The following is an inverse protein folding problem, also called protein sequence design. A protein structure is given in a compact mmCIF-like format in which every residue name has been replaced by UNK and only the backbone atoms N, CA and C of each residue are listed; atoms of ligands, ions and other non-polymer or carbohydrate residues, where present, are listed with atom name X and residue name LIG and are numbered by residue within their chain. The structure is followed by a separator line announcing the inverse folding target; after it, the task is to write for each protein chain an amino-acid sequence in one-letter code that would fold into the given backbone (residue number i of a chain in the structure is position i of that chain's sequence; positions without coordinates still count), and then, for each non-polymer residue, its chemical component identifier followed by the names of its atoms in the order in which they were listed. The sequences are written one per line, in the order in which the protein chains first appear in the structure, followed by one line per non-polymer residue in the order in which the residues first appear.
data_IF_266467406292
#
_entry.id   IF_266467406292
#
_cell.length_a   1.000
_cell.length_b   1.000
_cell.length_c   1.000
_cell.angle_alpha   90.00
_cell.angle_beta   90.00
_cell.angle_gamma   90.00
#
_symmetry.space_group_name_H-M   'P 1'
#
loop_
_entity.id
_entity.type
_entity.pdbx_description
1 polymer ?
#
# COMPACT_ATOMS: atom_id res chain seq x y z
N UNK A 1 61.86 -46.46 -27.13
CA UNK A 1 62.93 -45.42 -28.19
C UNK A 1 62.15 -44.12 -28.15
N UNK A 2 62.77 -43.58 -27.56
CA UNK A 2 62.75 -41.75 -27.64
C UNK A 2 61.45 -41.10 -27.44
N UNK A 3 61.79 -40.31 -26.45
CA UNK A 3 62.09 -39.02 -25.81
C UNK A 3 61.27 -37.97 -26.88
N UNK A 4 60.99 -36.95 -26.38
CA UNK A 4 60.89 -35.85 -26.48
C UNK A 4 59.91 -34.95 -25.12
N UNK A 5 60.46 -34.15 -24.50
CA UNK A 5 59.62 -32.78 -23.63
C UNK A 5 59.57 -31.68 -24.31
N UNK A 6 59.77 -30.46 -23.36
CA UNK A 6 58.15 -29.91 -23.46
C UNK A 6 58.42 -28.43 -23.99
N UNK A 7 57.30 -27.79 -23.81
CA UNK A 7 57.21 -26.39 -24.09
C UNK A 7 56.06 -25.62 -23.61
N UNK A 8 57.13 -24.95 -22.45
CA UNK A 8 56.54 -23.39 -21.98
C UNK A 8 55.78 -22.79 -22.56
N UNK A 9 54.65 -22.56 -22.30
CA UNK A 9 53.68 -21.39 -22.59
C UNK A 9 53.34 -20.17 -21.32
N UNK A 10 53.98 -18.99 -21.76
CA UNK A 10 54.24 -17.98 -20.54
C UNK A 10 52.40 -17.86 -19.99
N UNK A 11 52.32 -17.35 -18.92
CA UNK A 11 51.16 -17.12 -18.50
C UNK A 11 51.38 -15.39 -18.62
N UNK A 12 50.62 -14.23 -19.64
CA UNK A 12 50.55 -13.23 -19.37
C UNK A 12 49.53 -12.59 -18.53
N UNK A 13 49.84 -12.24 -17.24
CA UNK A 13 49.14 -11.40 -16.26
C UNK A 13 47.98 -10.32 -16.53
N UNK A 14 46.89 -10.47 -16.73
CA UNK A 14 45.88 -9.33 -16.84
C UNK A 14 46.44 -8.36 -15.77
N UNK A 15 46.30 -7.42 -15.93
CA UNK A 15 46.83 -6.31 -14.38
C UNK A 15 45.44 -5.79 -13.65
N UNK A 16 45.51 -5.82 -12.72
CA UNK A 16 44.95 -5.83 -11.58
C UNK A 16 44.67 -3.95 -11.80
N UNK A 17 44.07 -3.44 -12.52
CA UNK A 17 43.64 -2.16 -12.02
C UNK A 17 42.74 -1.49 -12.62
N UNK A 18 41.49 -2.02 -12.11
CA UNK A 18 40.29 -1.06 -12.30
C UNK A 18 39.29 -1.42 -10.62
N UNK A 19 40.02 -1.05 -9.55
CA UNK A 19 38.94 -1.44 -8.12
C UNK A 19 39.21 -0.32 -6.96
N UNK A 20 39.60 0.83 -7.42
CA UNK A 20 40.34 1.90 -6.59
C UNK A 20 39.51 3.37 -7.56
N UNK A 21 38.78 3.48 -7.83
CA UNK A 21 37.77 4.85 -8.08
C UNK A 21 36.69 4.89 -7.34
N UNK A 22 36.32 4.11 -7.22
CA UNK A 22 34.70 3.62 -6.50
C UNK A 22 34.77 4.38 -5.00
N UNK A 23 35.47 4.79 -4.44
CA UNK A 23 36.09 4.49 -2.42
C UNK A 23 35.83 6.22 -2.63
N UNK A 24 36.69 7.12 -3.63
CA UNK A 24 37.00 8.21 -2.83
C UNK A 24 36.15 9.57 -2.84
N UNK A 25 34.66 8.70 -3.56
CA UNK A 25 33.53 9.74 -3.69
C UNK A 25 32.69 9.56 -2.30
N UNK A 26 32.82 9.33 -1.40
CA UNK A 26 32.31 8.63 0.08
C UNK A 26 32.53 10.11 1.00
N UNK A 27 33.83 11.15 0.86
CA UNK A 27 34.86 12.16 2.19
C UNK A 27 34.48 13.01 1.58
N UNK A 28 33.44 13.50 0.39
CA UNK A 28 33.82 14.83 0.04
C UNK A 28 31.60 15.27 0.49
N UNK A 29 31.50 15.94 1.48
CA UNK A 29 30.24 15.73 2.33
C UNK A 29 29.14 16.64 1.48
N UNK A 30 28.79 16.13 0.63
CA UNK A 30 27.58 17.08 0.02
C UNK A 30 26.39 16.48 1.16
N UNK A 31 25.72 17.42 1.61
CA UNK A 31 24.56 17.48 2.53
C UNK A 31 23.40 17.56 1.63
N UNK A 32 22.61 16.66 1.00
CA UNK A 32 21.97 16.06 0.28
C UNK A 32 20.94 16.55 1.27
N UNK A 33 19.79 17.78 1.47
CA UNK A 33 18.59 17.76 2.06
C UNK A 33 17.59 16.60 2.41
N UNK A 34 17.72 15.97 3.30
CA UNK A 34 16.66 14.43 3.53
C UNK A 34 14.86 15.21 3.05
N UNK A 35 15.07 14.70 1.65
CA UNK A 35 13.66 15.23 1.60
C UNK A 35 12.22 14.30 2.19
N UNK A 36 11.56 14.46 2.76
CA UNK A 36 10.98 13.47 3.13
C UNK A 36 9.39 13.62 2.31
N UNK A 37 9.73 11.92 1.90
CA UNK A 37 8.55 12.23 0.66
C UNK A 37 7.52 11.63 1.51
N UNK A 38 6.06 12.07 1.96
CA UNK A 38 5.22 11.86 2.39
C UNK A 38 4.76 10.63 1.43
N UNK A 39 4.48 9.45 1.89
CA UNK A 39 4.10 8.81 1.10
C UNK A 39 2.27 8.56 0.99
N UNK A 40 1.97 9.32 2.08
CA UNK A 40 0.48 9.65 2.17
C UNK A 40 0.01 10.86 1.71
N UNK A 41 0.98 11.58 1.07
CA UNK A 41 0.06 12.43 -0.24
C UNK A 41 0.82 12.28 -1.57
N UNK A 42 -0.21 11.73 -2.36
CA UNK A 42 0.29 11.90 -3.89
C UNK A 42 1.43 13.59 -4.52
N UNK A 43 1.84 13.86 -3.52
CA UNK A 43 2.69 15.26 -3.71
C UNK A 43 4.34 14.74 -4.61
N UNK A 44 4.51 15.09 -5.84
CA UNK A 44 5.77 14.91 -6.19
C UNK A 44 6.56 16.63 -6.21
N UNK A 45 7.65 16.28 -5.49
CA UNK A 45 8.69 17.30 -5.40
C UNK A 45 9.20 17.77 -6.26
N UNK A 46 8.59 18.27 -7.76
CA UNK A 46 8.92 19.42 -8.54
C UNK A 46 7.40 20.05 -8.89
N UNK A 47 7.26 21.16 -8.69
CA UNK A 47 6.03 21.94 -8.87
C UNK A 47 6.28 23.07 -8.34
N UNK A 48 7.05 24.31 -9.69
CA UNK A 48 6.67 25.78 -9.50
C UNK A 48 4.73 25.80 -9.31
N UNK A 49 4.86 26.71 -8.28
CA UNK A 49 3.41 27.25 -7.57
C UNK A 49 3.01 27.57 -8.91
N UNK A 50 1.21 26.66 -9.09
CA UNK A 50 0.18 27.34 -9.33
C UNK A 50 -1.03 27.41 -8.90
N UNK A 51 -1.24 28.73 -8.44
CA UNK A 51 -2.28 29.15 -7.82
C UNK A 51 -3.86 29.05 -7.72
N UNK A 52 -4.02 27.17 -7.77
CA UNK A 52 -5.34 27.15 -7.70
C UNK A 52 -5.56 26.18 -6.84
N UNK A 53 -7.05 26.57 -6.39
CA UNK A 53 -6.73 25.81 -4.89
C UNK A 53 -7.27 24.35 -5.13
N UNK A 54 -6.92 23.72 -4.49
CA UNK A 54 -7.03 22.15 -4.12
C UNK A 54 -8.15 22.07 -3.95
N UNK A 55 -9.73 21.70 -4.24
CA UNK A 55 -10.90 21.52 -4.37
C UNK A 55 -10.67 20.44 -5.05
N UNK A 56 -10.67 19.11 -4.35
CA UNK A 56 -11.04 17.33 -5.11
C UNK A 56 -10.92 16.80 -3.34
N UNK A 57 -12.13 16.85 -2.96
CA UNK A 57 -12.69 15.87 -1.73
C UNK A 57 -12.73 14.58 -2.80
N UNK A 58 -12.14 13.67 -1.74
CA UNK A 58 -12.68 12.69 -2.60
C UNK A 58 -13.50 11.76 -3.02
N UNK A 59 -13.64 11.49 -4.17
CA UNK A 59 -15.01 11.21 -4.57
C UNK A 59 -15.54 9.53 -4.11
N UNK A 60 -16.36 10.24 -2.99
CA UNK A 60 -17.06 8.93 -2.15
C UNK A 60 -18.76 9.11 -2.72
N UNK A 61 -19.07 7.94 -3.75
CA UNK A 61 -20.18 7.44 -4.81
C UNK A 61 -21.34 8.36 -3.95
N UNK A 62 -22.22 9.07 -3.73
CA UNK A 62 -23.05 9.98 -3.10
C UNK A 62 -24.35 8.43 -3.48
N UNK A 63 -24.80 8.17 -1.89
CA UNK A 63 -25.29 6.60 -2.37
C UNK A 63 -26.11 6.18 -1.03
N UNK A 64 -24.74 7.25 0.31
CA UNK A 64 -25.58 6.88 1.96
C UNK A 64 -26.57 8.17 1.88
N UNK A 65 -27.90 7.83 2.75
CA UNK A 65 -29.05 8.80 2.93
C UNK A 65 -28.25 9.84 4.23
N UNK A 66 -28.63 11.07 4.14
CA UNK A 66 -28.22 11.78 4.98
C UNK A 66 -28.69 11.65 6.40
N UNK A 67 -28.27 10.84 7.24
CA UNK A 67 -28.55 11.26 8.60
C UNK A 67 -28.00 11.72 9.39
N UNK A 68 -27.73 13.05 9.73
CA UNK A 68 -26.52 13.71 10.56
C UNK A 68 -26.39 13.40 11.70
N UNK A 69 -26.25 12.29 12.17
CA UNK A 69 -25.59 11.65 13.40
C UNK A 69 -24.71 10.42 13.19
N UNK A 70 -24.80 9.59 12.08
CA UNK A 70 -24.07 8.51 11.64
C UNK A 70 -22.29 8.83 11.79
N UNK A 71 -21.79 8.19 12.61
CA UNK A 71 -19.80 8.80 12.21
C UNK A 71 -19.75 6.49 12.13
N UNK A 72 -18.78 6.49 11.10
CA UNK A 72 -18.47 5.47 11.40
C UNK A 72 -16.52 5.83 10.77
N UNK A 73 -16.01 4.63 11.17
CA UNK A 73 -14.66 4.40 10.61
C UNK A 73 -14.66 3.13 9.54
N UNK A 74 -13.68 2.77 8.68
CA UNK A 74 -12.85 1.95 7.69
C UNK A 74 -11.42 1.94 8.64
N UNK A 75 -10.92 0.94 9.20
CA UNK A 75 -9.71 0.26 9.53
C UNK A 75 -9.20 0.38 8.36
N UNK A 76 -8.88 -0.02 7.44
CA UNK A 76 -8.14 -0.31 6.15
C UNK A 76 -6.42 -0.72 6.58
N UNK A 77 -5.79 -1.65 5.51
CA UNK A 77 -4.25 -2.31 5.71
C UNK A 77 -4.22 -2.42 4.65
N UNK A 78 -3.18 -1.62 3.91
CA UNK A 78 -2.47 -2.29 2.84
C UNK A 78 -1.01 -3.24 2.83
N UNK A 79 -0.70 -3.69 1.86
CA UNK A 79 0.25 -4.40 1.28
C UNK A 79 0.57 -5.41 2.32
N UNK A 80 -0.19 -6.10 3.17
CA UNK A 80 -0.21 -7.72 3.33
C UNK A 80 -0.37 -8.76 2.44
N UNK A 81 -0.72 -9.57 3.60
CA UNK A 81 -0.20 -10.24 4.64
C UNK A 81 1.20 -10.68 4.32
N UNK A 82 1.29 -9.79 5.74
CA UNK A 82 2.90 -10.16 6.02
C UNK A 82 2.97 -11.01 7.87
N UNK A 83 4.11 -10.51 8.18
CA UNK A 83 4.61 -11.40 9.57
C UNK A 83 3.70 -9.91 10.63
N UNK A 84 3.42 -9.07 9.96
CA UNK A 84 2.87 -7.97 10.77
C UNK A 84 1.25 -8.14 11.29
N UNK A 85 0.81 -9.05 10.05
CA UNK A 85 -0.39 -9.32 10.06
C UNK A 85 -1.05 -10.22 10.96
N UNK A 86 -0.70 -11.11 12.17
CA UNK A 86 -1.31 -11.94 12.87
C UNK A 86 -1.31 -10.72 14.28
N UNK A 87 -0.61 -9.59 14.18
CA UNK A 87 -0.67 -9.03 15.61
C UNK A 87 -1.69 -8.19 15.24
N UNK A 88 -1.89 -7.48 13.85
CA UNK A 88 -3.57 -6.33 13.47
C UNK A 88 -4.57 -7.57 13.51
N UNK A 89 -4.53 -8.71 13.19
CA UNK A 89 -5.45 -9.75 13.28
C UNK A 89 -5.93 -9.43 15.18
N UNK A 90 -5.00 -10.22 15.79
CA UNK A 90 -5.21 -9.75 17.13
C UNK A 90 -5.72 -8.93 17.69
N UNK A 91 -5.48 -7.85 16.95
CA UNK A 91 -5.56 -6.47 18.09
C UNK A 91 -7.23 -5.87 17.15
N UNK A 92 -7.90 -6.64 16.39
CA UNK A 92 -9.02 -6.08 15.98
C UNK A 92 -10.02 -6.93 16.67
N UNK A 93 -9.51 -8.46 16.78
CA UNK A 93 -10.73 -9.73 17.21
C UNK A 93 -10.39 -9.08 18.65
N UNK A 94 -9.73 -8.73 19.55
CA UNK A 94 -9.49 -8.23 20.80
C UNK A 94 -10.53 -7.19 21.07
N UNK A 95 -10.74 -6.55 20.57
CA UNK A 95 -11.31 -5.54 20.24
C UNK A 95 -13.06 -5.81 19.48
N UNK A 96 -13.08 -6.63 19.05
CA UNK A 96 -14.53 -6.94 18.51
C UNK A 96 -14.89 -6.22 16.79
N UNK A 97 -13.66 -5.99 16.44
CA UNK A 97 -14.09 -4.92 15.09
C UNK A 97 -13.36 -5.61 14.00
N UNK A 98 -14.06 -5.40 12.56
CA UNK A 98 -13.17 -5.96 11.56
C UNK A 98 -12.67 -4.61 10.63
N UNK A 99 -11.85 -5.09 10.23
CA UNK A 99 -11.17 -4.15 8.92
C UNK A 99 -11.80 -5.05 7.69
N UNK A 100 -10.61 -3.96 6.71
CA UNK A 100 -10.73 -4.13 5.57
C UNK A 100 -9.32 -4.27 4.71
N UNK A 101 -8.79 -5.56 4.22
CA UNK A 101 -7.46 -5.91 3.85
C UNK A 101 -7.04 -5.47 2.71
N UNK A 102 -6.28 -4.70 1.99
CA UNK A 102 -6.12 -4.35 0.46
C UNK A 102 -4.84 -5.37 -0.08
N UNK A 103 -4.38 -6.73 -0.46
CA UNK A 103 -3.90 -7.54 -0.06
C UNK A 103 -2.50 -7.33 -1.27
N UNK A 104 -1.64 -7.80 -1.19
CA UNK A 104 -0.14 -8.06 -2.40
C UNK A 104 -0.04 -9.69 -2.46
N UNK A 105 0.45 -9.95 -3.37
CA UNK A 105 1.03 -11.25 -3.24
C UNK A 105 2.32 -11.48 -4.30
N UNK A 106 3.24 -10.91 -3.63
CA UNK A 106 4.46 -10.56 -4.44
C UNK A 106 5.39 -11.89 -4.58
N UNK A 107 4.73 -12.79 -4.21
CA UNK A 107 5.90 -13.71 -4.11
C UNK A 107 6.53 -13.88 -2.57
N UNK A 108 7.47 -13.07 -2.22
CA UNK A 108 7.77 -12.79 -0.96
C UNK A 108 6.89 -13.06 0.56
N UNK A 109 5.57 -12.94 0.26
CA UNK A 109 5.27 -12.94 1.34
C UNK A 109 4.25 -14.68 0.46
N UNK A 110 4.12 -15.18 0.39
CA UNK A 110 3.44 -16.37 -0.04
C UNK A 110 3.19 -17.49 1.04
N UNK A 111 4.05 -17.53 2.16
CA UNK A 111 4.13 -18.00 3.49
C UNK A 111 2.71 -17.36 4.33
N UNK A 112 2.68 -16.18 4.17
CA UNK A 112 1.81 -15.42 5.18
C UNK A 112 0.50 -15.93 4.00
N UNK A 113 0.21 -15.67 3.14
CA UNK A 113 -1.28 -15.88 2.13
C UNK A 113 -2.26 -16.70 2.85
N UNK A 114 -2.17 -17.78 3.60
CA UNK A 114 -2.79 -18.61 4.28
C UNK A 114 -3.65 -17.69 5.45
N UNK A 115 -3.03 -16.84 5.95
CA UNK A 115 -3.31 -15.90 6.83
C UNK A 115 -5.29 -14.99 6.23
N UNK A 116 -4.99 -15.20 4.90
CA UNK A 116 -6.36 -14.50 3.97
C UNK A 116 -7.39 -15.28 4.67
N UNK A 117 -7.51 -16.21 4.58
CA UNK A 117 -8.20 -17.74 5.34
C UNK A 117 -8.90 -17.23 6.55
N UNK A 118 -8.15 -17.07 7.17
CA UNK A 118 -8.07 -17.04 8.60
C UNK A 118 -9.06 -15.09 8.92
N UNK A 119 -8.32 -14.31 8.03
CA UNK A 119 -8.76 -13.11 8.15
C UNK A 119 -10.19 -12.76 7.89
N UNK A 120 -10.88 -13.61 6.62
CA UNK A 120 -12.02 -13.58 6.15
C UNK A 120 -13.07 -14.40 6.92
N UNK A 121 -12.58 -15.74 7.64
CA UNK A 121 -13.35 -16.24 8.69
C UNK A 121 -13.96 -15.55 9.69
N UNK A 122 -12.61 -14.46 9.98
CA UNK A 122 -13.09 -13.82 11.22
C UNK A 122 -13.85 -12.73 10.84
N UNK A 123 -14.66 -12.55 9.66
CA UNK A 123 -15.51 -11.08 9.36
C UNK A 123 -14.54 -10.36 8.49
N UNK A 124 -13.43 -10.37 8.84
CA UNK A 124 -12.21 -8.96 7.52
C UNK A 124 -12.81 -9.15 6.30
N UNK A 125 -12.87 -8.28 5.88
CA UNK A 125 -13.45 -7.68 4.19
C UNK A 125 -11.29 -7.96 3.97
N UNK A 126 -11.69 -8.82 2.29
CA UNK A 126 -10.11 -8.80 1.50
C UNK A 126 -10.66 -7.81 0.70
N UNK A 127 -9.70 -7.02 -0.17
CA UNK A 127 -9.76 -6.40 -1.58
C UNK A 127 -8.42 -6.38 -1.61
N UNK A 128 -8.70 -6.64 -3.20
CA UNK A 128 -7.71 -6.48 -4.16
C UNK A 128 -6.65 -5.15 -4.01
N UNK A 129 -5.16 -5.45 -4.08
CA UNK A 129 -4.24 -4.11 -4.21
C UNK A 129 -3.14 -4.39 -5.54
N UNK A 130 -2.59 -5.47 -5.52
CA UNK A 130 -1.44 -5.51 -6.49
C UNK A 130 -1.27 -7.00 -6.27
N UNK A 131 -0.61 -7.55 -7.40
CA UNK A 131 0.02 -8.86 -7.23
C UNK A 131 1.75 -8.72 -6.97
N UNK A 132 2.41 -7.13 -8.06
CA UNK A 132 3.34 -7.53 -7.42
C UNK A 132 3.97 -6.34 -6.76
N UNK A 133 3.26 -5.22 -6.50
CA UNK A 133 3.34 -3.28 -6.46
C UNK A 133 4.52 -2.73 -6.92
N UNK A 134 5.11 -3.23 -8.33
CA UNK A 134 5.91 -2.40 -9.10
C UNK A 134 5.18 -1.48 -9.72
N UNK A 135 5.43 -0.31 -9.51
CA UNK A 135 5.07 0.91 -9.87
C UNK A 135 5.35 1.08 -11.54
N UNK A 136 6.60 0.86 -12.00
CA UNK A 136 7.08 0.52 -13.26
C UNK A 136 6.48 -0.40 -14.19
N UNK A 137 6.14 -1.65 -13.54
CA UNK A 137 5.12 -2.45 -14.23
C UNK A 137 3.76 -2.25 -14.61
N UNK A 138 3.43 -2.49 -13.07
CA UNK A 138 1.72 -2.07 -13.00
C UNK A 138 1.05 -0.54 -13.95
N UNK A 139 1.90 0.22 -14.03
CA UNK A 139 1.48 1.51 -14.53
C UNK A 139 1.55 1.57 -15.94
N UNK A 140 2.82 0.47 -16.18
CA UNK A 140 3.15 1.04 -17.74
C UNK A 140 2.01 1.04 -18.96
N UNK A 141 0.70 0.77 -18.71
CA UNK A 141 0.08 0.31 -18.87
C UNK A 141 -1.83 -0.03 -19.00
N UNK A 142 -2.85 -0.01 -18.73
CA UNK A 142 -4.40 -0.72 -18.63
C UNK A 142 -4.51 -1.99 -18.23
N UNK A 143 -3.47 -2.60 -19.65
CA UNK A 143 -3.84 -4.23 -19.95
C UNK A 143 -2.47 -4.74 -18.83
N UNK A 144 -1.02 -4.11 -18.82
CA UNK A 144 -0.48 -4.22 -17.60
C UNK A 144 -1.09 -4.36 -15.79
N UNK A 145 -1.44 -3.29 -15.75
CA UNK A 145 -2.50 -3.14 -14.42
C UNK A 145 -3.25 -4.64 -14.28
N UNK A 146 -3.95 -5.22 -15.12
CA UNK A 146 -5.08 -5.56 -15.26
C UNK A 146 -4.43 -7.19 -15.08
N UNK A 147 -2.97 -7.27 -15.88
CA UNK A 147 -2.56 -8.22 -15.87
C UNK A 147 -2.25 -8.19 -14.08
N UNK A 148 -1.35 -7.72 -13.58
CA UNK A 148 -1.44 -7.60 -12.33
C UNK A 148 -2.71 -8.39 -11.55
N UNK A 149 -3.64 -7.62 -11.51
CA UNK A 149 -4.84 -8.10 -11.04
C UNK A 149 -4.90 -9.00 -11.05
N UNK A 150 -5.03 -9.92 -12.38
CA UNK A 150 -4.95 -11.38 -12.72
C UNK A 150 -4.67 -11.79 -12.02
N UNK A 151 -3.26 -12.36 -12.12
CA UNK A 151 -1.97 -12.65 -11.16
C UNK A 151 -2.53 -12.88 -9.82
N UNK A 152 -2.79 -11.52 -8.77
CA UNK A 152 -3.15 -11.51 -7.65
C UNK A 152 -3.98 -12.55 -7.38
N UNK A 153 -5.34 -12.73 -7.93
CA UNK A 153 -6.65 -13.07 -8.58
C UNK A 153 -6.20 -14.71 -7.89
N UNK A 154 -5.08 -15.20 -8.99
CA UNK A 154 -4.60 -16.64 -9.04
C UNK A 154 -4.03 -16.82 -7.94
N UNK A 155 -3.43 -16.19 -7.26
CA UNK A 155 -2.49 -16.29 -6.38
C UNK A 155 -3.29 -16.59 -4.86
N UNK A 156 -3.90 -16.00 -4.89
CA UNK A 156 -5.01 -15.68 -3.31
C UNK A 156 -6.17 -16.89 -3.66
N UNK A 157 -6.61 -17.33 -4.78
CA UNK A 157 -7.59 -18.33 -5.20
C UNK A 157 -7.68 -19.26 -4.53
N UNK A 158 -6.15 -20.12 -3.93
CA UNK A 158 -6.31 -21.21 -2.72
C UNK A 158 -6.93 -20.70 -1.22
N UNK A 159 -7.26 -19.52 -1.28
CA UNK A 159 -7.39 -19.11 0.60
C UNK A 159 -8.60 -18.17 0.79
N UNK A 160 -8.92 -17.24 -0.52
CA UNK A 160 -10.35 -16.95 -0.66
C UNK A 160 -11.07 -16.74 -1.76
N UNK A 161 -12.50 -16.69 -1.66
CA UNK A 161 -12.62 -16.21 -3.86
C UNK A 161 -12.59 -15.14 -4.22
N UNK A 162 -11.56 -15.21 -5.42
CA UNK A 162 -11.01 -13.76 -5.58
C UNK A 162 -12.24 -13.47 -6.85
N UNK A 163 -13.54 -14.38 -6.95
CA UNK A 163 -14.03 -13.85 -7.67
C UNK A 163 -15.68 -13.20 -6.91
N UNK A 164 -15.91 -13.13 -5.85
CA UNK A 164 -16.56 -12.80 -4.63
C UNK A 164 -15.83 -10.95 -4.69
N UNK A 165 -14.76 -10.58 -4.89
CA UNK A 165 -14.28 -9.61 -4.34
C UNK A 165 -14.42 -8.37 -5.33
N UNK A 166 -14.89 -7.31 -5.31
CA UNK A 166 -15.31 -6.01 -6.46
C UNK A 166 -14.65 -4.92 -5.53
N UNK A 167 -14.01 -4.23 -4.46
CA UNK A 167 -13.46 -3.76 -3.59
C UNK A 167 -11.83 -3.68 -4.64
N UNK A 168 -11.24 -2.33 -4.65
CA UNK A 168 -9.55 -2.43 -4.62
C UNK A 168 -9.34 -1.38 -4.58
N UNK A 169 -7.82 -0.82 -3.94
CA UNK A 169 -7.04 0.53 -3.77
C UNK A 169 -5.80 0.10 -4.70
N UNK A 170 -6.05 1.39 -5.39
CA UNK A 170 -4.44 1.47 -6.34
C UNK A 170 -3.11 1.20 -5.57
N UNK A 171 -2.09 1.06 -6.26
CA UNK A 171 -0.88 1.00 -5.54
C UNK A 171 -0.21 2.81 -5.45
N UNK A 172 -0.75 3.38 -4.41
CA UNK A 172 -0.11 4.89 -4.03
C UNK A 172 -1.55 5.83 -4.14
N UNK A 173 -2.58 4.78 -4.48
CA UNK A 173 -4.38 5.82 -4.27
C UNK A 173 -4.63 6.25 -5.86
N UNK A 174 -5.67 6.61 -6.05
CA UNK A 174 -6.30 7.05 -7.24
C UNK A 174 -5.98 8.97 -7.45
N UNK A 175 -5.01 8.71 -6.95
CA UNK A 175 -4.40 10.39 -7.22
C UNK A 175 -3.06 10.74 -7.44
N UNK A 176 -2.19 8.76 -7.18
CA UNK A 176 -1.06 9.20 -7.71
C UNK A 176 -0.54 9.54 -8.79
N UNK A 177 0.79 10.37 -8.66
CA UNK A 177 1.46 10.64 -9.98
C UNK A 177 2.34 10.09 -10.77
N UNK A 178 2.49 9.02 -9.93
CA UNK A 178 3.28 7.88 -10.23
C UNK A 178 3.23 7.32 -11.81
N UNK A 179 1.47 6.85 -11.92
CA UNK A 179 0.97 5.99 -13.08
C UNK A 179 1.19 7.26 -14.30
N UNK A 180 0.87 8.20 -14.24
CA UNK A 180 1.76 9.42 -15.32
C UNK A 180 2.82 9.14 -15.70
N UNK A 181 3.83 8.67 -14.73
CA UNK A 181 4.91 8.88 -15.04
C UNK A 181 5.15 7.38 -16.20
N UNK A 182 4.86 6.47 -15.98
CA UNK A 182 5.04 5.42 -16.41
C UNK A 182 4.08 5.00 -17.81
N UNK A 183 2.15 5.30 -17.67
CA UNK A 183 1.52 5.31 -18.48
C UNK A 183 1.01 6.11 -19.38
N UNK A 184 1.66 7.60 -18.62
CA UNK A 184 1.00 9.15 -19.23
C UNK A 184 -0.43 9.72 -18.46
N UNK A 185 -0.45 10.54 -19.20
CA UNK A 185 -1.42 11.73 -18.36
C UNK A 185 -3.63 10.56 -18.24
N UNK A 186 -3.45 9.82 -18.98
CA UNK A 186 -4.70 8.98 -19.00
C UNK A 186 -5.01 8.10 -18.40
N UNK A 187 -3.78 7.35 -17.98
CA UNK A 187 -4.14 5.93 -17.89
C UNK A 187 -5.04 5.85 -16.36
N UNK A 188 -4.80 6.67 -15.25
CA UNK A 188 -5.62 6.57 -14.21
C UNK A 188 -6.97 6.96 -14.71
N UNK A 189 -7.38 7.70 -15.36
CA UNK A 189 -8.67 8.12 -15.81
C UNK A 189 -9.38 6.98 -16.53
N UNK A 190 -8.75 6.17 -17.23
CA UNK A 190 -9.02 5.18 -18.00
C UNK A 190 -9.11 3.77 -16.91
N UNK A 191 -8.06 3.52 -16.02
CA UNK A 191 -8.41 2.22 -15.17
C UNK A 191 -9.21 2.91 -13.98
N UNK A 192 -9.73 3.71 -13.55
CA UNK A 192 -11.07 4.40 -12.89
C UNK A 192 -12.14 3.81 -13.40
N UNK A 193 -12.48 4.65 -15.50
CA UNK A 193 -13.88 4.44 -15.72
C UNK A 193 -13.94 2.47 -15.99
N UNK A 194 -12.52 1.62 -15.77
CA UNK A 194 -12.37 0.33 -16.35
C UNK A 194 -13.29 -0.29 -15.06
N UNK A 195 -12.66 0.50 -14.02
CA UNK A 195 -13.27 -0.68 -12.36
C UNK A 195 -14.66 -0.13 -12.26
N UNK A 196 -15.07 0.55 -12.80
CA UNK A 196 -16.70 1.08 -13.09
C UNK A 196 -17.42 0.26 -13.69
N UNK A 197 -16.78 0.19 -15.03
CA UNK A 197 -17.58 -0.59 -16.21
C UNK A 197 -17.50 -2.35 -15.44
N UNK A 198 -16.67 -2.56 -14.82
CA UNK A 198 -16.81 -3.93 -14.16
C UNK A 198 -17.69 -4.30 -13.19
N UNK A 199 -18.46 -3.33 -12.55
CA UNK A 199 -18.96 -3.25 -11.57
C UNK A 199 -18.43 -3.54 -10.34
N UNK A 200 -17.33 -3.28 -10.13
CA UNK A 200 -15.93 -2.87 -8.84
C UNK A 200 -16.26 -1.67 -8.45
N UNK A 201 -15.44 -1.12 -6.97
CA UNK A 201 -15.16 -0.21 -6.41
C UNK A 201 -13.79 -0.06 -6.34
N UNK A 202 -13.14 1.32 -6.69
CA UNK A 202 -12.18 1.45 -5.66
C UNK A 202 -11.92 2.49 -4.81
N UNK A 203 -11.40 2.39 -3.99
CA UNK A 203 -11.40 3.08 -2.67
C UNK A 203 -9.80 3.66 -2.16
N UNK A 204 -9.67 5.17 -1.62
CA UNK A 204 -9.09 5.76 -1.17
C UNK A 204 -8.98 6.00 0.23
N UNK A 205 -7.98 6.97 0.84
CA UNK A 205 -8.59 6.95 2.06
C UNK A 205 -8.73 8.81 2.32
N UNK A 206 -9.35 9.22 3.62
CA UNK A 206 -9.41 10.52 3.91
C UNK A 206 -8.32 10.57 5.01
N UNK A 207 -7.75 9.61 5.59
CA UNK A 207 -7.14 9.62 7.28
C UNK A 207 -6.31 8.72 6.87
N UNK A 208 -4.99 9.32 7.07
CA UNK A 208 -3.57 8.83 6.87
C UNK A 208 -2.62 8.62 8.27
N UNK A 209 -2.28 7.27 8.91
CA UNK A 209 -1.85 6.78 9.60
C UNK A 209 0.11 6.98 9.66
N UNK A 210 0.45 7.61 8.08
CA UNK A 210 1.91 7.48 8.05
C UNK A 210 2.56 6.97 8.30
N UNK A 211 2.39 5.55 8.39
CA UNK A 211 2.58 4.42 9.47
C UNK A 211 3.99 3.44 8.14
N UNK A 212 4.19 4.02 6.93
CA UNK A 212 4.73 3.60 6.21
C UNK A 212 5.84 4.45 5.80
N UNK A 213 6.10 5.67 5.73
CA UNK A 213 6.79 6.90 5.85
C UNK A 213 8.32 6.05 6.59
N UNK A 214 9.38 6.86 5.45
CA UNK A 214 10.31 6.76 6.28
C UNK A 214 11.06 7.05 7.89
N UNK A 215 11.56 6.18 8.43
CA UNK A 215 11.87 6.19 9.56
C UNK A 215 11.54 5.07 10.46
N UNK A 216 10.55 4.61 10.34
CA UNK A 216 9.62 3.89 10.70
C UNK A 216 8.90 4.14 12.22
N UNK A 217 8.00 4.99 11.96
CA UNK A 217 7.39 5.72 13.15
C UNK A 217 7.10 4.88 14.55
N UNK A 218 7.17 5.22 15.59
CA UNK A 218 6.02 4.69 16.87
C UNK A 218 5.14 4.63 16.62
N UNK A 219 4.51 4.14 17.72
CA UNK A 219 2.95 3.65 17.72
C UNK A 219 2.58 4.70 17.83
N UNK A 220 2.78 5.72 19.24
CA UNK A 220 2.67 7.03 19.66
C UNK A 220 2.59 7.92 18.76
N UNK A 221 3.88 8.10 17.62
CA UNK A 221 3.30 8.83 16.36
C UNK A 221 2.21 8.21 15.39
N UNK A 222 1.90 7.10 15.06
CA UNK A 222 1.20 6.70 14.28
C UNK A 222 -0.35 7.00 14.97
N UNK A 223 -0.09 7.01 16.06
CA UNK A 223 -1.87 7.14 16.65
C UNK A 223 -2.15 8.69 16.48
N UNK A 224 -1.02 9.73 17.04
CA UNK A 224 -1.50 10.71 16.85
C UNK A 224 -1.66 11.27 15.70
N UNK A 225 -0.98 10.82 14.56
CA UNK A 225 -0.96 11.04 13.20
C UNK A 225 -2.17 10.80 12.80
N UNK A 226 -3.11 9.65 13.11
CA UNK A 226 -4.83 9.21 13.16
C UNK A 226 -5.88 10.48 13.60
N UNK A 227 -5.16 10.35 14.87
CA UNK A 227 -6.27 11.68 15.86
C UNK A 227 -6.33 12.97 15.17
N UNK A 228 -4.81 13.20 14.33
CA UNK A 228 -5.01 14.74 14.07
C UNK A 228 -5.64 14.51 12.74
N UNK A 229 -5.07 13.20 11.62
CA UNK A 229 -5.98 13.47 10.33
C UNK A 229 -7.49 13.15 10.54
N UNK A 230 -8.14 12.49 11.46
CA UNK A 230 -9.37 12.27 11.98
C UNK A 230 -9.70 13.53 11.99
N UNK A 231 -9.42 14.79 13.01
CA UNK A 231 -10.11 16.32 13.28
C UNK A 231 -11.29 15.50 13.43
N UNK A 232 -12.24 16.86 13.01
CA UNK A 232 -13.85 16.81 12.98
C UNK A 232 -14.73 15.67 11.57
N UNK A 233 -14.14 14.90 10.88
CA UNK A 233 -14.53 13.98 10.07
C UNK A 233 -15.02 13.10 10.90
N UNK A 234 -16.58 12.88 10.61
CA UNK A 234 -17.42 11.67 10.86
C UNK A 234 -17.29 10.44 9.91
N UNK A 235 -16.54 10.75 9.27
CA UNK A 235 -16.86 9.24 7.72
C UNK A 235 -15.20 9.60 7.55
N UNK A 236 -14.81 8.55 8.15
CA UNK A 236 -13.25 7.86 7.91
C UNK A 236 -12.58 6.12 7.82
N UNK A 237 -12.12 6.22 6.46
CA UNK A 237 -10.97 5.36 5.51
C UNK A 237 -10.15 5.78 6.15
N UNK A 238 -9.43 4.75 6.66
CA UNK A 238 -7.98 5.03 7.73
C UNK A 238 -7.17 4.27 6.90
N UNK A 239 -6.02 4.61 6.09
CA UNK A 239 -5.19 3.98 5.36
C UNK A 239 -3.72 4.17 7.00
N UNK A 240 -3.59 2.73 6.90
CA UNK A 240 -2.44 1.83 7.53
C UNK A 240 -2.12 0.74 6.48
N UNK A 241 -1.02 0.37 7.39
CA UNK A 241 -0.07 -0.50 6.38
C UNK A 241 -0.12 -2.45 7.53
N UNK A 242 -0.37 -3.36 7.10
CA UNK A 242 0.51 -4.36 7.68
C UNK A 242 1.80 -5.52 6.89
N UNK A 243 2.50 -4.42 6.27
CA UNK A 243 3.81 -5.07 5.68
C UNK A 243 4.74 -5.72 6.48
N UNK A 244 5.57 -6.30 6.16
CA UNK A 244 6.70 -6.87 6.62
C UNK A 244 7.52 -6.16 7.54
N UNK A 245 7.35 -4.19 7.23
CA UNK A 245 8.13 -3.13 7.88
C UNK A 245 7.29 -2.56 8.76
N UNK A 246 5.95 -2.52 8.96
CA UNK A 246 5.00 -1.80 9.50
C UNK A 246 4.51 -2.04 11.03
N UNK A 247 5.54 -3.26 11.52
CA UNK A 247 4.78 -3.89 13.18
C UNK A 247 4.78 -2.49 14.04
N UNK A 248 4.78 -1.65 13.98
CA UNK A 248 4.42 -0.36 14.73
C UNK A 248 3.23 -0.20 14.88
N UNK A 249 2.71 -0.11 13.90
CA UNK A 249 0.80 -0.18 13.55
C UNK A 249 0.32 -0.62 14.32
N UNK A 250 0.43 -2.47 14.47
CA UNK A 250 -0.29 -3.51 15.06
C UNK A 250 -0.16 -2.98 16.50
N UNK A 251 1.19 -2.14 16.82
CA UNK A 251 1.19 -1.61 18.37
C UNK A 251 0.35 -0.37 18.74
N UNK A 252 0.03 0.05 18.14
CA UNK A 252 -0.81 1.68 17.77
C UNK A 252 -2.48 1.20 17.74
N UNK A 253 -2.42 0.08 17.25
CA UNK A 253 -4.03 -0.19 16.74
C UNK A 253 -4.82 -0.02 17.66
N UNK A 254 -4.48 -0.39 19.11
CA UNK A 254 -5.31 -0.72 20.63
C UNK A 254 -5.74 0.81 20.67
N UNK A 255 -4.82 1.73 20.74
CA UNK A 255 -5.36 3.06 21.24
C UNK A 255 -5.74 3.70 20.07
N UNK A 256 -5.78 3.21 18.91
CA UNK A 256 -6.62 3.99 17.52
C UNK A 256 -7.96 3.44 17.51
N UNK A 257 -8.37 2.54 18.05
CA UNK A 257 -9.56 1.62 18.00
C UNK A 257 -10.45 2.48 18.99
N UNK A 258 -9.77 2.50 20.42
CA UNK A 258 -10.05 2.93 21.69
C UNK A 258 -10.64 4.48 21.36
N UNK A 259 -9.69 5.14 21.01
CA UNK A 259 -10.33 6.40 20.48
C UNK A 259 -11.16 6.54 19.76
N UNK A 260 -11.97 6.13 19.00
CA UNK A 260 -12.62 6.02 17.99
C UNK A 260 -13.94 5.68 18.54
N UNK A 261 -13.55 4.41 19.09
CA UNK A 261 -14.86 3.78 20.21
C UNK A 261 -15.13 5.00 21.33
N UNK A 262 -14.91 5.52 21.65
CA UNK A 262 -15.01 7.01 22.73
C UNK A 262 -15.66 8.03 22.08
N UNK A 263 -15.84 8.05 20.67
CA UNK A 263 -16.48 9.03 20.29
C UNK A 263 -17.83 8.39 19.60
N UNK A 264 -18.05 7.40 20.10
CA UNK A 264 -18.71 7.01 19.26
C UNK A 264 -19.06 6.39 17.41
N UNK A 265 -17.66 6.20 16.67
CA UNK A 265 -17.52 5.69 15.74
C UNK A 265 -18.46 4.68 15.53
N UNK A 266 -18.92 3.93 14.80
CA UNK A 266 -19.36 2.58 14.31
C UNK A 266 -18.06 1.94 13.00
N UNK A 267 -17.24 0.97 13.59
CA UNK A 267 -16.49 0.25 12.71
C UNK A 267 -17.21 -0.38 11.81
N UNK A 268 -16.51 -0.25 10.58
CA UNK A 268 -16.97 -0.70 9.74
C UNK A 268 -16.30 -1.35 8.30
N UNK A 269 -16.46 -2.26 7.58
CA UNK A 269 -15.69 -2.57 6.51
C UNK A 269 -15.48 -1.92 5.12
N UNK A 270 -15.31 -1.52 4.24
CA UNK A 270 -15.45 -1.07 3.25
C UNK A 270 -16.87 -1.00 2.55
N UNK A 271 -16.64 -2.41 2.46
CA UNK A 271 -17.90 -2.48 1.71
C UNK A 271 -19.18 -2.82 2.65
N UNK A 272 -19.49 -2.41 3.89
CA UNK A 272 -20.45 -2.16 4.92
C UNK A 272 -20.40 -0.51 4.74
N UNK A 273 -19.68 0.18 4.54
CA UNK A 273 -19.44 1.52 4.54
C UNK A 273 -19.80 2.43 3.64
N UNK A 274 -19.80 1.46 2.48
CA UNK A 274 -19.73 1.76 0.79
C UNK A 274 -20.02 1.06 0.30
N UNK A 275 -21.70 0.33 0.15
CA UNK A 275 -22.28 -1.14 -0.83
C UNK A 275 -21.94 -0.10 -2.32
N UNK A 276 -21.68 -1.37 -3.00
CA UNK A 276 -22.24 -1.24 -4.02
C UNK A 276 -23.56 -0.87 -4.53
N UNK A 277 -23.97 0.08 -5.51
CA UNK A 277 -25.70 0.39 -5.83
C UNK A 277 -25.80 -0.44 -6.90
#
# INVERSE_FOLDING_TARGET
MRSSAPHSGRRQGLPFFLFLAGVLAFLLGTRFPAQTVSLCAGSDLTAVPDTAPFSSAPVFASGAGEDAGDKWVCLTFDDGPSKTTPAVLEALDAAGVHGTFFVVATGHNQKYLPLLTQAAAAGHQIALHSASHEYSDIYRSADAYWQDIALLKERIAPYVDPEAIRYLRFPGGSTNTVSRRYGGKGLMQQLKSEVEQKGWQWVDWNVCAEDAVGGHPDADTIYRNVVRETGEQTRCVVLMHDSATTGTTAQALPEIIRWYADRDYRFLTVEQALPLG
#
